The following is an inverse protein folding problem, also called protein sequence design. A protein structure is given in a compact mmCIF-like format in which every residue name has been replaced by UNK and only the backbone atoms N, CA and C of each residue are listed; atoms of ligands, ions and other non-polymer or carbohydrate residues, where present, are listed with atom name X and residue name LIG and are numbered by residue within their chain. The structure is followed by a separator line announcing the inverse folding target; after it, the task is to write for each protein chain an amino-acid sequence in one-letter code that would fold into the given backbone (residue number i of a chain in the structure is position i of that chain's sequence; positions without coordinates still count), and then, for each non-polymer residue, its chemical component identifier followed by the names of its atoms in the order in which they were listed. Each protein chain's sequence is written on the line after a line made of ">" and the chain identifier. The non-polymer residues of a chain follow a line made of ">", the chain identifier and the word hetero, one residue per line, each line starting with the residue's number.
data_IF_068082332468
#
_entry.id   IF_068082332468
#
_cell.length_a   1.000
_cell.length_b   1.000
_cell.length_c   1.000
_cell.angle_alpha   90.00
_cell.angle_beta   90.00
_cell.angle_gamma   90.00
#
_symmetry.space_group_name_H-M   'P 1'
#
loop_
_entity.id
_entity.type
_entity.pdbx_description
1 polymer ?
#
# COMPACT_ATOMS: atom_id res chain seq x y z
N UNK A 1 -15.74 -32.63 12.22
CA UNK A 1 -15.61 -32.12 12.90
C UNK A 1 -15.89 -31.19 11.62
N UNK A 2 -16.80 -30.33 10.79
CA UNK A 2 -16.70 -29.37 9.61
C UNK A 2 -16.06 -28.25 10.43
N UNK A 3 -15.04 -27.61 10.35
CA UNK A 3 -14.95 -26.25 10.57
C UNK A 3 -15.07 -25.77 9.49
N UNK A 4 -16.24 -24.87 8.88
CA UNK A 4 -16.28 -23.87 8.27
C UNK A 4 -15.53 -22.63 8.45
N UNK A 5 -14.49 -22.38 7.72
CA UNK A 5 -13.50 -21.35 7.34
C UNK A 5 -14.78 -20.42 6.50
N UNK A 6 -15.22 -19.83 7.30
CA UNK A 6 -16.14 -18.68 6.77
C UNK A 6 -14.97 -17.51 6.42
N UNK A 7 -13.81 -17.65 5.44
CA UNK A 7 -13.38 -16.54 5.27
C UNK A 7 -14.66 -15.37 5.10
N UNK A 8 -14.22 -14.11 6.15
CA UNK A 8 -15.61 -13.14 6.09
C UNK A 8 -14.31 -12.61 4.63
N UNK A 9 -15.23 -11.93 3.69
CA UNK A 9 -15.05 -11.08 2.48
C UNK A 9 -14.75 -9.83 3.47
N UNK A 10 -13.57 -9.66 3.82
CA UNK A 10 -13.12 -8.30 4.02
C UNK A 10 -13.44 -7.43 3.28
N UNK A 11 -13.85 -6.10 3.28
CA UNK A 11 -13.91 -5.06 1.74
C UNK A 11 -12.66 -4.66 1.94
N UNK A 12 -11.85 -5.11 0.98
CA UNK A 12 -10.38 -4.95 0.58
C UNK A 12 -10.25 -4.15 -0.44
N UNK A 13 -10.46 -2.71 0.13
CA UNK A 13 -9.77 -1.74 -0.95
C UNK A 13 -8.93 -0.89 -0.50
N UNK A 14 -7.79 -0.96 -0.97
CA UNK A 14 -6.41 -0.17 -1.12
C UNK A 14 -7.28 1.72 -1.18
N UNK A 15 -6.72 2.66 -0.66
CA UNK A 15 -7.47 3.49 -0.94
C UNK A 15 -6.99 4.46 -2.02
N UNK A 16 -5.42 4.53 -2.81
CA UNK A 16 -4.54 4.58 -4.48
C UNK A 16 -3.90 3.16 -4.66
N UNK A 17 -4.33 3.07 -6.18
CA UNK A 17 -3.64 2.10 -6.87
C UNK A 17 -3.12 2.80 -8.46
N UNK A 18 -2.29 2.87 -8.72
CA UNK A 18 -1.84 3.12 -10.12
C UNK A 18 -1.23 1.48 -11.00
N UNK A 19 -1.95 1.75 -12.13
CA UNK A 19 -1.40 0.88 -12.78
C UNK A 19 -1.28 1.13 -14.39
N UNK A 20 -0.27 0.87 -15.11
CA UNK A 20 0.32 1.50 -16.10
C UNK A 20 -0.28 1.03 -17.54
N UNK A 21 -0.96 1.71 -18.49
CA UNK A 21 -1.58 0.71 -19.71
C UNK A 21 -2.51 1.62 -20.20
N UNK A 22 -3.15 0.94 -21.06
CA UNK A 22 -4.75 1.46 -21.53
C UNK A 22 -5.54 0.57 -21.47
N UNK A 23 -6.68 0.94 -20.51
CA UNK A 23 -7.84 0.29 -20.45
C UNK A 23 -8.90 0.66 -20.58
N UNK A 24 -10.14 0.44 -21.90
CA UNK A 24 -11.22 0.59 -21.32
C UNK A 24 -11.80 0.52 -20.16
N UNK A 25 -11.97 -0.42 -19.49
CA UNK A 25 -12.99 -0.94 -18.27
C UNK A 25 -11.66 -1.61 -17.20
N UNK A 26 -12.18 -1.14 -16.41
CA UNK A 26 -11.59 -2.17 -15.00
C UNK A 26 -11.57 -3.37 -14.93
N UNK A 27 -12.49 -4.51 -15.78
CA UNK A 27 -12.24 -5.79 -16.09
C UNK A 27 -11.22 -5.61 -16.89
N UNK A 28 -11.18 -5.15 -17.87
CA UNK A 28 -9.95 -5.17 -19.36
C UNK A 28 -8.57 -5.26 -18.53
N UNK A 29 -8.30 -4.43 -17.02
CA UNK A 29 -7.20 -4.35 -16.71
C UNK A 29 -6.56 -6.14 -16.09
N UNK A 30 -8.30 -6.09 -15.10
CA UNK A 30 -8.40 -8.10 -14.47
C UNK A 30 -7.94 -8.87 -15.34
N UNK A 31 -8.83 -8.77 -16.38
CA UNK A 31 -8.63 -10.20 -17.60
C UNK A 31 -6.88 -10.14 -18.15
N UNK A 32 -6.62 -8.95 -18.29
CA UNK A 32 -5.03 -9.31 -18.85
C UNK A 32 -3.89 -9.95 -17.83
N UNK A 33 -4.37 -9.97 -17.02
CA UNK A 33 -3.53 -10.21 -15.32
C UNK A 33 -2.33 -9.54 -15.34
N UNK A 34 -2.25 -8.24 -15.67
CA UNK A 34 -1.17 -7.38 -15.51
C UNK A 34 -1.18 -7.31 -13.90
N UNK A 35 0.21 -7.31 -13.62
CA UNK A 35 0.19 -6.55 -12.15
C UNK A 35 -0.12 -5.36 -11.55
N UNK A 36 -0.78 -4.99 -10.44
CA UNK A 36 -0.19 -3.51 -10.07
C UNK A 36 0.57 -3.48 -9.92
N UNK A 37 1.07 -1.77 -10.53
CA UNK A 37 2.45 -1.12 -10.62
C UNK A 37 2.70 -0.76 -8.87
N UNK A 38 1.65 -0.10 -8.72
CA UNK A 38 1.67 0.97 -7.12
C UNK A 38 0.61 0.58 -6.14
N UNK A 39 0.75 0.15 -5.19
CA UNK A 39 -0.48 0.05 -3.86
C UNK A 39 0.10 1.21 -3.43
N UNK A 40 -0.67 2.32 -2.57
CA UNK A 40 -0.43 3.56 -1.90
C UNK A 40 -1.74 3.43 -0.61
N UNK A 41 -1.30 3.30 0.81
CA UNK A 41 -1.54 3.31 1.88
C UNK A 41 -1.65 4.54 2.80
N UNK A 42 -2.99 5.26 2.82
CA UNK A 42 -2.48 6.57 3.27
C UNK A 42 -3.28 6.51 5.04
N UNK A 43 -2.29 6.72 6.31
CA UNK A 43 -2.76 6.84 7.44
C UNK A 43 -2.55 8.31 8.06
N UNK A 44 -3.91 8.45 8.31
CA UNK A 44 -4.05 9.99 8.96
C UNK A 44 -3.81 9.85 10.58
N UNK A 45 -4.19 8.78 11.01
CA UNK A 45 -3.65 8.69 12.92
C UNK A 45 -2.69 8.68 13.14
N UNK A 46 -2.21 8.88 14.40
CA UNK A 46 -0.75 8.32 14.81
C UNK A 46 -0.75 7.06 14.82
N UNK A 47 0.61 6.24 14.96
CA UNK A 47 1.13 5.26 14.46
C UNK A 47 0.25 4.15 15.30
N UNK A 48 0.51 4.45 16.59
CA UNK A 48 -0.07 3.04 17.83
C UNK A 48 -1.24 3.67 17.88
N UNK A 49 -2.56 4.10 16.71
CA UNK A 49 -3.62 3.65 16.44
C UNK A 49 -3.79 2.63 15.39
N UNK A 50 -3.11 2.87 14.77
CA UNK A 50 -2.76 1.93 13.47
C UNK A 50 -2.27 1.27 13.32
N UNK A 51 -1.33 1.09 14.10
CA UNK A 51 0.05 -0.18 13.77
C UNK A 51 -1.11 -1.75 13.65
N UNK A 52 -2.48 -1.83 14.61
CA UNK A 52 -3.19 -2.84 14.48
C UNK A 52 -2.82 -3.77 12.47
N UNK A 53 -3.40 -2.41 12.31
CA UNK A 53 -3.55 -2.24 10.31
C UNK A 53 -2.41 -3.09 9.80
N UNK A 54 -1.49 -2.99 10.27
CA UNK A 54 -0.18 -4.03 9.35
C UNK A 54 -0.56 -5.18 9.50
N UNK A 55 -0.79 -6.02 10.40
CA UNK A 55 -1.53 -7.61 10.13
C UNK A 55 -2.75 -7.93 9.61
N UNK A 56 -4.14 -6.75 9.59
CA UNK A 56 -4.96 -6.95 9.83
C UNK A 56 -5.56 -6.57 8.65
N UNK A 57 -4.31 -5.24 7.53
CA UNK A 57 -4.73 -4.93 6.43
C UNK A 57 -3.94 -4.89 5.69
N UNK A 58 -2.62 -4.20 5.95
CA UNK A 58 -1.33 -3.77 5.06
C UNK A 58 -0.60 -5.07 4.42
N UNK A 59 -0.55 -6.02 5.34
CA UNK A 59 0.53 -7.71 5.03
C UNK A 59 -0.68 -8.19 4.09
N UNK A 60 -2.01 -8.58 4.32
CA UNK A 60 -3.22 -9.35 3.19
C UNK A 60 -3.33 -8.50 2.61
N UNK A 61 -3.39 -6.72 1.65
CA UNK A 61 -3.41 -6.70 0.71
C UNK A 61 -2.24 -6.62 -0.23
N UNK A 62 -0.56 -6.60 0.33
CA UNK A 62 0.53 -6.93 -0.09
C UNK A 62 0.17 -8.78 -0.64
N UNK A 63 -0.45 -9.78 0.08
CA UNK A 63 -0.42 -11.23 -0.28
C UNK A 63 -1.26 -11.40 -1.47
N UNK A 64 -2.58 -9.95 -1.23
CA UNK A 64 -3.99 -10.80 -2.20
C UNK A 64 -3.70 -9.98 -3.55
N UNK A 65 -2.86 -8.50 -3.76
CA UNK A 65 -2.94 -7.84 -4.71
C UNK A 65 -1.83 -8.02 -5.51
N UNK A 66 -0.50 -8.49 -4.42
CA UNK A 66 0.94 -8.66 -4.49
C UNK A 66 1.36 -7.60 -6.24
N UNK A 67 1.30 -6.46 -5.68
CA UNK A 67 1.62 -5.10 -6.13
C UNK A 67 3.10 -5.20 -6.25
N UNK A 68 3.96 -4.45 -7.66
CA UNK A 68 4.97 -4.55 -7.89
C UNK A 68 5.57 -3.79 -6.68
N UNK A 69 5.09 -2.15 -6.18
CA UNK A 69 5.55 -1.69 -5.01
C UNK A 69 4.18 -1.49 -4.18
N UNK A 70 4.47 -1.43 -2.85
CA UNK A 70 3.67 -0.45 -2.11
C UNK A 70 4.23 0.28 -1.01
N UNK A 71 3.48 1.47 -0.79
CA UNK A 71 3.61 2.85 -0.09
C UNK A 71 3.11 2.77 0.79
N UNK A 72 3.25 3.07 2.12
CA UNK A 72 2.76 3.63 3.60
C UNK A 72 2.72 5.09 3.41
N UNK A 73 1.88 5.75 3.04
CA UNK A 73 2.07 7.03 3.34
C UNK A 73 1.42 7.60 4.44
N UNK A 74 2.29 8.43 5.38
CA UNK A 74 1.79 8.52 7.01
C UNK A 74 1.48 10.14 7.34
N UNK A 75 0.75 10.75 7.49
CA UNK A 75 0.80 12.33 8.54
C UNK A 75 1.45 12.63 9.45
N UNK A 76 1.76 11.26 9.83
CA UNK A 76 2.60 11.23 11.37
C UNK A 76 3.55 10.28 11.34
N UNK A 77 4.84 10.58 12.35
CA UNK A 77 6.00 10.24 12.34
C UNK A 77 5.65 8.45 12.78
N UNK A 78 6.13 7.53 11.86
CA UNK A 78 6.27 5.95 12.47
C UNK A 78 7.38 5.59 12.67
N UNK A 79 7.64 5.02 13.64
CA UNK A 79 9.10 4.38 14.43
C UNK A 79 9.87 4.16 13.16
N UNK A 80 11.20 4.09 13.39
CA UNK A 80 11.96 3.70 12.72
C UNK A 80 12.06 2.09 12.28
N UNK A 81 11.72 1.77 13.41
CA UNK A 81 11.76 -0.08 13.91
C UNK A 81 10.26 -0.58 13.11
N UNK A 82 9.52 0.40 13.03
CA UNK A 82 8.47 -0.07 12.17
C UNK A 82 8.62 0.36 10.66
N UNK A 83 9.07 1.26 10.45
CA UNK A 83 9.62 1.15 8.60
C UNK A 83 10.09 0.04 8.83
N UNK A 84 11.56 -0.11 8.95
CA UNK A 84 12.41 -1.30 9.16
C UNK A 84 11.96 -2.31 8.97
N UNK A 85 10.95 -2.91 9.86
CA UNK A 85 10.05 -4.15 9.84
C UNK A 85 9.11 -3.78 8.64
N UNK A 86 8.92 -3.18 7.86
CA UNK A 86 7.65 -2.79 6.78
C UNK A 86 8.70 -3.39 5.14
N UNK A 87 9.65 -2.33 5.69
CA UNK A 87 10.84 -2.51 4.11
C UNK A 87 11.13 -3.96 4.03
N UNK A 88 11.37 -4.47 5.41
CA UNK A 88 12.23 -5.74 4.53
C UNK A 88 11.01 -6.97 4.03
N UNK A 89 9.61 -6.49 4.44
CA UNK A 89 8.23 -7.12 3.61
C UNK A 89 8.45 -6.50 2.19
N UNK A 90 9.28 -5.56 1.81
CA UNK A 90 9.17 -4.97 0.53
C UNK A 90 8.17 -3.62 0.56
N UNK A 91 7.52 -3.13 1.42
CA UNK A 91 6.62 -2.01 1.32
C UNK A 91 7.20 -0.83 2.05
N UNK A 92 7.44 -0.12 1.69
CA UNK A 92 8.49 1.44 1.88
C UNK A 92 7.24 2.48 2.83
N UNK A 93 8.07 3.55 3.17
CA UNK A 93 6.88 4.08 4.30
C UNK A 93 7.35 5.44 4.12
N UNK A 94 6.63 6.26 3.54
CA UNK A 94 6.93 7.84 3.88
C UNK A 94 6.01 8.22 5.11
N UNK A 95 6.67 8.83 5.86
CA UNK A 95 6.15 9.32 7.13
C UNK A 95 6.26 11.27 7.47
N UNK A 96 5.58 11.21 8.53
CA UNK A 96 5.90 12.98 8.69
C UNK A 96 5.06 13.97 7.40
N UNK A 97 4.02 13.26 6.67
CA UNK A 97 3.95 14.48 5.58
C UNK A 97 3.19 15.36 5.79
N UNK A 98 3.88 16.24 5.76
CA UNK A 98 3.40 18.04 5.83
C UNK A 98 3.25 18.76 4.49
N UNK A 99 2.20 19.53 4.29
CA UNK A 99 1.78 20.33 2.93
C UNK A 99 3.35 21.34 2.76
N UNK A 100 3.83 21.38 1.90
CA UNK A 100 4.75 22.00 1.73
C UNK A 100 6.40 22.08 2.27
N UNK A 101 6.73 20.32 2.41
CA UNK A 101 7.54 19.76 3.24
C UNK A 101 8.26 19.07 2.21
N UNK A 102 9.34 18.85 2.94
CA UNK A 102 10.43 17.95 1.79
C UNK A 102 9.94 16.18 1.78
N UNK A 103 8.48 15.77 3.15
CA UNK A 103 8.18 14.47 2.65
C UNK A 103 7.53 14.34 2.31
N UNK A 104 6.83 15.62 1.35
CA UNK A 104 5.69 15.53 -0.02
C UNK A 104 6.68 15.45 -1.05
N UNK A 105 7.87 15.89 -1.04
CA UNK A 105 8.81 15.66 -2.17
C UNK A 105 9.51 13.84 -2.22
N UNK A 106 9.71 13.96 -1.05
CA UNK A 106 9.99 12.28 -1.16
C UNK A 106 8.86 11.54 -1.55
N UNK A 107 7.65 11.43 -0.73
CA UNK A 107 6.58 10.94 -1.27
C UNK A 107 6.39 10.50 -3.00
N UNK A 108 5.93 11.76 -3.34
CA UNK A 108 6.16 12.14 -4.94
C UNK A 108 7.41 11.69 -5.80
N UNK A 109 8.43 11.79 -5.27
CA UNK A 109 9.53 10.89 -5.61
C UNK A 109 9.47 9.34 -6.10
N UNK A 110 9.00 9.04 -4.37
CA UNK A 110 9.02 7.33 -3.87
C UNK A 110 7.87 6.97 -5.03
N UNK A 111 6.70 7.42 -5.34
CA UNK A 111 5.66 7.29 -6.17
C UNK A 111 6.43 7.11 -7.51
N UNK A 112 6.90 8.04 -8.39
CA UNK A 112 8.04 8.13 -9.84
C UNK A 112 8.83 7.18 -9.54
N UNK A 113 9.79 6.99 -8.87
CA UNK A 113 10.67 5.61 -8.74
C UNK A 113 9.79 4.39 -8.98
N UNK A 114 8.73 4.33 -7.95
CA UNK A 114 8.16 2.72 -8.15
C UNK A 114 7.36 2.68 -9.46
N UNK A 115 7.32 3.75 -10.50
CA UNK A 115 6.26 3.91 -11.77
C UNK A 115 7.82 3.70 -12.99
N UNK A 116 8.19 3.86 -12.58
CA UNK A 116 9.55 4.04 -13.77
C UNK A 116 10.05 2.33 -13.49
N UNK A 117 10.13 1.95 -12.22
CA UNK A 117 10.64 0.76 -12.47
C UNK A 117 9.61 -0.91 -12.87
N UNK A 118 8.30 -0.15 -13.18
CA UNK A 118 7.41 -0.45 -13.72
C UNK A 118 7.01 -0.93 -14.61
#
# INVERSE_FOLDING_TARGET
>A
MIGMFVERRVPIRPDIVLVKGYFEWTRDFVESGKAIDVIIECKEDPFDKWKGEIESQIIPYQKIFKPRNFIVASLERVPETAKERLKKQGIDVVDDLKPNSESIKEFTSSIVKAFERA
#
